data_IF_284168230612
#
_entry.id   IF_284168230612
#
_cell.length_a   1.000
_cell.length_b   1.000
_cell.length_c   1.000
_cell.angle_alpha   90.00
_cell.angle_beta   90.00
_cell.angle_gamma   90.00
#
_symmetry.space_group_name_H-M   'P 1'
#
loop_
_entity.id
_entity.type
_entity.pdbx_description
1 polymer ?
#
# COMPACT_ATOMS: atom_id res chain seq x y z
N UNK A 1 9.84 -22.01 1.70
CA UNK A 1 9.41 -21.03 2.14
C UNK A 1 8.02 -20.75 3.39
N UNK A 2 8.29 -20.14 4.16
CA UNK A 2 7.03 -19.94 4.89
C UNK A 2 6.49 -18.41 4.81
N UNK A 3 4.70 -18.59 4.34
CA UNK A 3 4.27 -17.80 4.54
C UNK A 3 3.18 -16.93 5.75
N UNK A 4 3.43 -16.50 6.55
CA UNK A 4 1.93 -16.14 7.31
C UNK A 4 1.76 -14.56 7.01
N UNK A 5 -0.08 -14.78 7.50
CA UNK A 5 -0.67 -13.70 7.06
C UNK A 5 -1.18 -13.37 8.11
N UNK A 6 -1.15 -12.16 8.98
CA UNK A 6 -1.96 -11.47 10.02
C UNK A 6 -2.57 -10.32 9.63
N UNK A 7 -3.75 -10.62 10.50
CA UNK A 7 -4.35 -9.25 10.62
C UNK A 7 -3.94 -8.09 11.40
N UNK A 8 -4.20 -6.86 11.25
CA UNK A 8 -4.34 -5.90 12.50
C UNK A 8 -5.11 -5.52 13.81
N UNK A 9 -4.29 -6.22 15.10
CA UNK A 9 -5.20 -6.31 16.19
C UNK A 9 -6.33 -5.43 16.63
N UNK A 10 -6.69 -4.49 15.62
CA UNK A 10 -7.82 -3.40 15.66
C UNK A 10 -8.53 -3.62 14.48
N UNK A 11 -8.91 -4.74 13.85
CA UNK A 11 -9.38 -5.34 12.68
C UNK A 11 -10.21 -6.44 12.90
N UNK A 12 -11.70 -6.96 13.33
CA UNK A 12 -11.84 -8.61 12.47
C UNK A 12 -12.19 -8.81 11.35
N UNK A 13 -11.82 -9.64 11.23
CA UNK A 13 -11.84 -9.97 9.53
C UNK A 13 -13.25 -10.82 9.39
N UNK A 14 -14.10 -11.41 9.21
CA UNK A 14 -15.22 -11.85 8.52
C UNK A 14 -15.17 -12.10 7.36
N UNK A 15 -15.49 -13.15 6.25
CA UNK A 15 -16.40 -13.60 5.25
C UNK A 15 -15.42 -12.00 4.28
N UNK A 16 -14.40 -11.80 4.40
CA UNK A 16 -13.77 -11.20 3.52
C UNK A 16 -13.81 -9.66 4.11
N UNK A 17 -14.86 -9.50 5.08
CA UNK A 17 -14.94 -8.05 5.20
C UNK A 17 -13.86 -7.34 6.59
N UNK A 18 -13.58 -6.09 6.64
CA UNK A 18 -12.90 -5.70 7.78
C UNK A 18 -13.90 -5.00 8.58
N UNK A 19 -13.58 -4.75 10.00
CA UNK A 19 -14.45 -4.61 10.83
C UNK A 19 -13.84 -3.88 11.68
N UNK A 20 -13.56 -2.31 11.45
CA UNK A 20 -12.31 -1.49 12.88
C UNK A 20 -13.30 -1.77 14.69
N UNK A 21 -12.23 -2.62 15.12
CA UNK A 21 -12.87 -2.83 16.27
C UNK A 21 -12.66 -1.72 17.10
N UNK A 22 -11.54 -0.68 16.78
CA UNK A 22 -10.79 -0.02 17.41
C UNK A 22 -10.33 1.58 16.34
N UNK A 23 -10.76 2.77 16.67
CA UNK A 23 -10.41 3.78 15.71
C UNK A 23 -9.22 3.93 16.49
N UNK A 24 -8.27 4.28 15.08
CA UNK A 24 -6.96 5.05 15.79
C UNK A 24 -6.51 5.54 14.36
N UNK A 25 -5.72 6.70 14.45
CA UNK A 25 -5.46 7.21 13.07
C UNK A 25 -4.89 6.64 11.71
N UNK A 26 -4.07 5.50 12.47
CA UNK A 26 -3.57 4.60 11.22
C UNK A 26 -4.75 3.11 11.71
N UNK A 27 -4.28 2.23 11.01
CA UNK A 27 -4.96 1.09 11.12
C UNK A 27 -4.31 0.27 10.14
N UNK A 28 -3.66 -0.81 10.84
CA UNK A 28 -2.80 -2.08 9.62
C UNK A 28 -4.41 -2.96 9.70
N UNK A 29 -4.76 -3.07 8.21
CA UNK A 29 -5.78 -3.97 8.05
C UNK A 29 -5.06 -5.62 7.80
N UNK A 30 -4.11 -5.84 7.13
CA UNK A 30 -3.35 -6.98 6.58
C UNK A 30 -2.03 -6.67 6.72
N UNK A 31 -1.24 -8.20 6.94
CA UNK A 31 0.21 -8.00 7.10
C UNK A 31 0.42 -9.58 6.54
N UNK A 32 1.73 -9.53 5.68
CA UNK A 32 2.11 -11.03 4.83
C UNK A 32 3.51 -10.70 5.40
N UNK A 33 3.92 -11.76 6.27
CA UNK A 33 5.34 -12.06 5.93
C UNK A 33 5.54 -13.45 5.42
N UNK A 34 7.29 -13.02 4.85
CA UNK A 34 7.69 -14.36 3.56
C UNK A 34 8.92 -14.85 4.17
N UNK A 35 9.27 -15.60 4.98
CA UNK A 35 10.57 -16.27 5.16
C UNK A 35 10.88 -17.43 4.43
N UNK A 36 11.99 -16.80 3.97
CA UNK A 36 12.66 -17.42 2.36
C UNK A 36 13.98 -16.99 1.65
N UNK A 37 14.64 -17.63 0.78
CA UNK A 37 15.95 -17.06 0.61
C UNK A 37 15.97 -15.30 -0.32
N UNK A 38 16.95 -15.21 -0.69
CA UNK A 38 17.08 -14.08 -0.86
C UNK A 38 16.05 -13.71 -2.51
N UNK A 39 15.43 -12.78 -2.51
CA UNK A 39 14.61 -12.07 -3.61
C UNK A 39 15.69 -11.81 -4.86
N UNK A 40 14.92 -11.82 -6.08
CA UNK A 40 15.44 -12.02 -7.32
C UNK A 40 15.20 -10.95 -7.65
N UNK A 41 13.28 -10.76 -7.75
CA UNK A 41 12.90 -9.80 -8.18
C UNK A 41 11.77 -9.67 -7.53
N UNK A 42 11.02 -8.47 -7.82
CA UNK A 42 9.40 -8.18 -6.78
C UNK A 42 8.81 -6.91 -7.88
N UNK A 43 7.42 -7.26 -7.98
CA UNK A 43 6.91 -5.80 -8.66
C UNK A 43 5.67 -6.38 -7.91
N UNK A 44 5.28 -4.74 -7.96
CA UNK A 44 3.52 -4.67 -7.65
C UNK A 44 2.85 -4.01 -8.77
N UNK A 45 1.83 -4.26 -9.23
CA UNK A 45 0.87 -4.03 -10.73
C UNK A 45 1.16 -2.74 -10.33
N UNK A 46 2.12 -2.47 -11.87
CA UNK A 46 2.76 -0.72 -12.38
C UNK A 46 3.04 0.45 -11.23
N UNK A 47 3.02 -0.15 -10.00
CA UNK A 47 3.44 0.63 -8.92
C UNK A 47 4.91 0.65 -8.49
N UNK A 48 5.34 -0.65 -8.37
CA UNK A 48 6.62 -0.70 -7.64
C UNK A 48 7.05 -1.68 -8.63
N UNK A 49 9.04 -2.08 -8.94
CA UNK A 49 9.61 -3.25 -9.29
C UNK A 49 11.01 -2.68 -8.91
N UNK A 50 11.43 -3.55 -8.58
CA UNK A 50 12.86 -3.81 -8.33
C UNK A 50 13.51 -5.51 -8.44
N UNK A 51 14.98 -5.56 -8.18
CA UNK A 51 15.60 -6.87 -8.44
C UNK A 51 16.27 -7.15 -7.08
N UNK A 52 16.49 -6.19 -6.25
CA UNK A 52 17.28 -6.32 -5.21
C UNK A 52 16.91 -5.68 -3.99
N UNK A 53 16.43 -4.40 -4.02
CA UNK A 53 15.88 -3.96 -2.76
C UNK A 53 14.27 -4.10 -2.88
N UNK A 54 13.69 -4.10 -1.69
CA UNK A 54 12.48 -4.84 -1.15
C UNK A 54 12.15 -3.23 -0.09
N UNK A 55 12.22 -2.43 -0.99
CA UNK A 55 11.72 -0.78 -0.33
C UNK A 55 10.74 0.13 -1.67
N UNK A 56 9.65 0.75 -0.65
CA UNK A 56 9.57 1.41 -1.97
C UNK A 56 10.14 2.77 -1.92
N UNK A 57 11.29 3.01 -1.46
CA UNK A 57 12.31 3.81 -1.46
C UNK A 57 13.05 3.71 -2.77
N UNK A 58 13.02 4.85 -3.33
CA UNK A 58 13.62 4.61 -4.56
C UNK A 58 14.71 5.64 -4.82
N UNK A 59 15.79 5.23 -5.40
CA UNK A 59 16.63 6.69 -6.16
C UNK A 59 16.24 6.98 -7.28
N UNK A 60 15.02 6.78 -8.38
CA UNK A 60 14.69 7.13 -9.71
C UNK A 60 13.19 6.54 -9.14
N UNK A 61 12.65 7.87 -9.48
CA UNK A 61 11.00 8.04 -9.39
C UNK A 61 10.16 6.74 -10.96
N UNK A 62 10.11 5.43 -10.18
CA UNK A 62 9.13 4.79 -11.30
C UNK A 62 8.50 5.08 -11.68
N UNK A 63 7.35 6.35 -10.29
CA UNK A 63 5.65 6.45 -11.37
C UNK A 63 6.17 7.65 -12.18
N UNK A 64 7.14 7.25 -13.44
CA UNK A 64 7.02 8.34 -14.59
C UNK A 64 6.43 7.55 -15.66
N UNK A 65 5.66 7.96 -16.02
CA UNK A 65 5.03 9.38 -16.35
C UNK A 65 3.75 10.11 -15.02
N UNK A 66 3.38 8.98 -13.95
CA UNK A 66 2.71 9.58 -13.12
C UNK A 66 2.69 10.68 -12.27
N UNK A 67 4.09 11.11 -11.66
CA UNK A 67 4.59 12.17 -10.92
C UNK A 67 4.06 13.49 -11.53
N UNK A 68 4.18 13.78 -13.39
CA UNK A 68 4.02 14.42 -13.71
C UNK A 68 2.71 14.31 -14.81
N UNK A 69 2.19 13.24 -15.05
CA UNK A 69 0.91 13.12 -15.83
C UNK A 69 -0.02 12.60 -14.60
N UNK A 70 -1.09 13.50 -13.54
CA UNK A 70 -1.54 12.97 -12.63
C UNK A 70 -2.46 14.29 -12.67
N UNK A 71 -3.67 13.44 -12.91
CA UNK A 71 -5.26 14.78 -12.28
C UNK A 71 -5.12 14.49 -10.60
N UNK A 72 -5.16 13.40 -10.02
CA UNK A 72 -5.07 13.00 -8.41
C UNK A 72 -4.10 12.38 -8.35
N UNK A 73 -3.51 12.76 -7.00
CA UNK A 73 -2.30 11.99 -6.54
C UNK A 73 -2.54 11.68 -4.86
N UNK A 74 -2.57 10.94 -4.55
CA UNK A 74 -2.27 10.76 -3.15
C UNK A 74 -1.15 10.63 -2.27
N UNK A 75 -0.48 11.65 -1.51
CA UNK A 75 1.06 11.73 -1.01
C UNK A 75 1.16 10.77 -0.31
N UNK A 76 2.23 10.25 -0.59
CA UNK A 76 3.13 8.92 0.05
C UNK A 76 3.17 9.69 1.59
N UNK A 77 2.63 8.52 2.45
CA UNK A 77 3.14 8.82 3.80
C UNK A 77 3.98 8.14 4.39
N UNK A 78 5.14 8.09 5.60
CA UNK A 78 5.59 7.83 6.47
C UNK A 78 4.77 7.08 7.88
N UNK A 79 5.25 6.40 8.29
CA UNK A 79 4.61 5.39 9.26
C UNK A 79 5.81 4.72 9.81
N UNK A 80 6.36 5.04 11.46
CA UNK A 80 7.49 4.25 11.92
C UNK A 80 8.42 4.16 11.20
N UNK A 81 9.06 5.13 10.45
CA UNK A 81 10.31 5.31 9.78
C UNK A 81 9.89 4.81 7.52
N UNK A 82 8.92 4.13 7.92
CA UNK A 82 8.81 3.03 6.88
C UNK A 82 8.25 3.85 5.33
N UNK A 83 8.25 3.90 4.02
CA UNK A 83 7.27 4.98 3.48
C UNK A 83 5.91 3.84 3.25
N UNK A 84 5.04 4.35 3.50
CA UNK A 84 3.83 3.88 2.57
C UNK A 84 3.32 4.61 1.38
N UNK A 85 2.65 3.69 0.19
CA UNK A 85 2.34 4.19 -1.19
C UNK A 85 0.89 3.96 -1.07
N UNK A 86 -0.18 4.76 -1.24
CA UNK A 86 -1.13 4.77 -1.84
C UNK A 86 -1.32 3.57 -3.43
N UNK A 87 -2.15 2.48 -2.52
CA UNK A 87 -2.99 1.79 -3.68
C UNK A 87 -3.09 2.05 -4.93
N UNK A 88 -4.13 3.72 -5.14
CA UNK A 88 -4.31 4.34 -5.84
C UNK A 88 -3.31 4.17 -7.46
N UNK A 89 -2.01 4.10 -6.95
CA UNK A 89 -0.82 4.12 -7.87
C UNK A 89 -0.87 3.11 -9.07
N UNK A 90 -1.82 1.62 -8.62
CA UNK A 90 -2.00 0.35 -8.70
C UNK A 90 -2.43 0.10 -10.06
N UNK A 91 -2.07 -0.47 -11.18
CA UNK A 91 -2.73 -0.85 -11.98
C UNK A 91 -3.44 -2.30 -12.40
N UNK A 92 -3.36 -3.26 -11.53
CA UNK A 92 -3.35 -4.17 -10.72
C UNK A 92 -3.29 -4.99 -9.92
N UNK A 93 -4.27 -5.11 -8.81
CA UNK A 93 -4.09 -5.78 -7.57
C UNK A 93 -3.45 -7.12 -7.11
N UNK A 94 -1.98 -7.03 -7.49
CA UNK A 94 -1.00 -8.07 -7.48
C UNK A 94 -0.31 -7.50 -7.36
N UNK A 95 1.23 -8.55 -6.37
CA UNK A 95 2.75 -8.28 -6.47
C UNK A 95 2.89 -9.35 -6.18
N UNK A 96 3.75 -9.63 -7.34
CA UNK A 96 4.85 -10.84 -7.47
C UNK A 96 6.27 -10.53 -6.52
N UNK A 97 6.55 -11.78 -5.91
CA UNK A 97 8.28 -12.09 -5.41
C UNK A 97 8.87 -13.19 -6.20
N UNK A 98 9.70 -12.75 -6.68
CA UNK A 98 10.39 -14.31 -7.45
C UNK A 98 11.67 -14.31 -7.07
N UNK A 99 12.12 -15.31 -6.40
CA UNK A 99 13.10 -15.97 -5.92
C UNK A 99 13.98 -17.08 -6.57
N UNK A 100 15.11 -17.60 -6.29
CA UNK A 100 15.83 -18.58 -7.33
C UNK A 100 14.92 -19.60 -7.68
N UNK A 101 14.46 -20.31 -6.70
CA UNK A 101 13.18 -21.26 -7.43
C UNK A 101 11.84 -21.47 -7.24
N UNK A 102 11.31 -20.45 -6.47
CA UNK A 102 9.99 -20.24 -6.64
C UNK A 102 9.50 -18.97 -7.15
N UNK A 103 8.04 -19.24 -7.03
CA UNK A 103 7.86 -17.46 -6.98
C UNK A 103 6.37 -16.99 -6.69
N UNK A 104 6.17 -16.27 -5.70
CA UNK A 104 4.51 -15.85 -5.02
C UNK A 104 4.33 -14.83 -5.68
N UNK A 105 2.74 -14.67 -6.21
CA UNK A 105 1.45 -14.27 -6.41
C UNK A 105 0.68 -13.94 -5.23
N UNK A 106 0.77 -12.83 -4.82
CA UNK A 106 0.02 -11.71 -3.90
C UNK A 106 -0.97 -11.26 -4.40
N UNK A 107 -2.75 -11.85 -3.98
CA UNK A 107 -3.35 -10.89 -4.85
C UNK A 107 -3.83 -10.14 -3.23
N UNK A 108 -4.53 -8.96 -3.55
CA UNK A 108 -4.94 -8.23 -2.40
C UNK A 108 -5.95 -6.89 -3.02
N UNK A 109 -6.78 -6.79 -1.82
CA UNK A 109 -7.98 -5.26 -2.58
C UNK A 109 -7.21 -4.31 -2.67
N UNK A 110 -7.41 -3.81 -3.82
CA UNK A 110 -7.09 -2.37 -4.04
C UNK A 110 -6.95 -1.12 -3.88
N UNK A 111 -8.66 -1.28 -3.35
CA UNK A 111 -10.09 -0.64 -2.53
C UNK A 111 -10.43 -1.12 -1.68
N UNK A 112 -11.07 -0.59 -0.59
CA UNK A 112 -11.82 -1.08 0.63
C UNK A 112 -13.50 -0.41 0.27
N UNK A 113 -14.17 -0.49 1.08
CA UNK A 113 -15.57 0.85 1.22
C UNK A 113 -15.52 0.50 2.49
N UNK A 114 -15.43 2.14 2.86
CA UNK A 114 -15.36 2.80 4.28
C UNK A 114 -16.82 3.87 4.08
N UNK A 115 -17.74 3.55 4.89
CA UNK A 115 -19.31 4.30 4.68
C UNK A 115 -19.65 4.46 3.36
N UNK A 116 -19.74 3.48 2.67
CA UNK A 116 -20.69 3.84 1.36
C UNK A 116 -19.14 4.40 0.55
N UNK A 117 -18.12 4.67 0.79
CA UNK A 117 -17.07 5.40 0.09
C UNK A 117 -15.77 4.30 -0.20
N UNK A 118 -15.46 4.48 -1.62
CA UNK A 118 -14.66 4.22 -2.23
C UNK A 118 -12.93 4.84 -1.40
N UNK A 119 -11.83 3.80 -0.35
CA UNK A 119 -10.69 4.12 -0.12
C UNK A 119 -9.94 3.22 -0.51
N UNK A 120 -8.87 3.78 -0.60
CA UNK A 120 -7.88 3.04 -1.04
C UNK A 120 -6.54 2.98 -0.06
N UNK A 121 -6.04 1.35 0.37
CA UNK A 121 -5.41 1.80 1.24
C UNK A 121 -3.77 1.75 0.95
N UNK A 122 -3.02 1.93 1.93
CA UNK A 122 -1.38 2.18 1.88
C UNK A 122 -0.48 0.69 1.95
N UNK A 123 0.05 0.61 0.99
CA UNK A 123 1.47 -0.50 1.06
C UNK A 123 2.39 0.18 1.97
N UNK A 124 3.11 -0.55 2.52
CA UNK A 124 4.62 -0.57 2.81
C UNK A 124 5.34 -1.92 2.74
N UNK A 125 6.48 -1.74 2.05
CA UNK A 125 7.64 -3.12 2.31
C UNK A 125 8.70 -2.56 3.29
N UNK A 126 9.13 -3.54 4.31
CA UNK A 126 9.95 -3.59 5.20
C UNK A 126 10.67 -5.10 4.96
N UNK A 127 12.08 -5.19 4.93
CA UNK A 127 13.13 -6.00 5.79
C UNK A 127 13.36 -6.41 6.54
N UNK A 128 13.40 -7.46 7.61
CA UNK A 128 14.42 -8.02 8.36
C UNK A 128 14.82 -8.75 8.10
N UNK A 129 16.09 -9.38 9.36
CA UNK A 129 17.48 -9.69 9.14
C UNK A 129 16.33 -11.86 8.20
N UNK A 130 15.19 -11.95 8.92
CA UNK A 130 15.00 -13.46 8.21
C UNK A 130 13.47 -13.15 7.13
N UNK A 131 12.67 -11.69 7.07
CA UNK A 131 11.81 -11.96 6.39
C UNK A 131 11.16 -11.19 5.72
N UNK A 132 10.67 -10.99 4.34
CA UNK A 132 10.54 -9.66 3.74
C UNK A 132 8.39 -9.43 4.36
N UNK A 133 8.59 -8.14 4.76
CA UNK A 133 6.95 -7.84 5.65
C UNK A 133 6.51 -6.79 4.48
N UNK A 134 5.14 -7.41 4.01
CA UNK A 134 3.92 -6.22 3.44
C UNK A 134 2.52 -5.99 4.27
N UNK A 135 2.86 -4.65 4.37
CA UNK A 135 1.91 -4.20 5.22
C UNK A 135 0.84 -3.35 4.81
N UNK A 136 -0.51 -3.44 5.11
CA UNK A 136 -1.81 -3.22 4.02
C UNK A 136 -2.16 -1.99 5.83
N UNK A 137 -2.32 -0.96 5.26
CA UNK A 137 -2.78 0.29 5.96
C UNK A 137 -4.00 1.34 5.22
N UNK A 138 -5.03 1.53 6.48
CA UNK A 138 -5.69 2.53 6.11
C UNK A 138 -5.09 4.03 7.27
N UNK A 139 -5.54 5.10 6.61
CA UNK A 139 -4.80 5.91 7.22
C UNK A 139 -6.37 6.83 7.38
N UNK A 140 -6.52 7.43 8.72
CA UNK A 140 -7.52 8.46 8.31
C UNK A 140 -7.48 9.20 8.19
N UNK A 141 -6.33 10.31 7.75
CA UNK A 141 -5.73 11.86 7.48
C UNK A 141 -4.73 11.47 6.57
N UNK A 142 -4.60 11.82 5.47
CA UNK A 142 -3.79 12.00 4.03
C UNK A 142 -3.74 13.22 3.30
N UNK A 143 -2.60 13.18 2.43
CA UNK A 143 -3.24 14.56 1.63
C UNK A 143 -3.02 14.19 0.34
N UNK A 144 -3.83 14.82 -0.61
CA UNK A 144 -4.06 15.21 -2.34
C UNK A 144 -3.07 15.57 -2.81
N UNK A 145 -3.02 15.60 -3.52
CA UNK A 145 -2.56 16.67 -4.79
C UNK A 145 -3.73 16.36 -6.00
N UNK A 146 -4.19 17.62 -6.60
CA UNK A 146 -4.65 17.37 -7.65
C UNK A 146 -4.57 18.49 -8.26
N UNK A 147 -4.76 18.46 -9.89
CA UNK A 147 -4.77 19.14 -10.78
C UNK A 147 -5.41 18.97 -12.08
N UNK A 148 -6.01 20.21 -12.76
CA UNK A 148 -6.99 20.15 -13.56
C UNK A 148 -6.85 19.52 -14.82
N UNK A 149 -5.53 19.40 -15.08
CA UNK A 149 -4.86 18.62 -16.50
C UNK A 149 -4.15 17.95 -16.27
N UNK A 150 -3.60 17.23 -16.61
CA UNK A 150 -2.20 15.84 -16.08
C UNK A 150 -0.73 16.70 -17.00
N UNK A 151 -0.70 17.54 -17.97
CA UNK A 151 0.29 17.71 -18.56
C UNK A 151 0.63 19.21 -17.88
N UNK A 152 0.18 20.38 -17.15
CA UNK A 152 0.70 21.61 -16.84
C UNK A 152 -0.42 21.95 -15.89
N UNK A 153 0.14 22.53 -14.81
CA UNK A 153 -0.65 23.16 -13.62
C UNK A 153 0.08 22.60 -12.19
N UNK A 154 -0.41 23.86 -11.23
CA UNK A 154 0.02 23.82 -10.03
C UNK A 154 -0.92 23.34 -9.19
N UNK A 155 -0.57 21.89 -9.25
CA UNK A 155 -1.61 21.35 -8.46
C UNK A 155 -2.00 21.54 -7.03
N UNK A 156 -3.47 21.87 -6.81
CA UNK A 156 -4.05 22.47 -5.20
C UNK A 156 -3.46 20.92 -4.42
N UNK A 157 -3.26 21.55 -3.13
CA UNK A 157 -3.21 20.67 -2.34
C UNK A 157 -4.33 20.30 -1.05
N UNK A 158 -5.17 19.18 -1.31
CA UNK A 158 -6.48 19.03 0.01
C UNK A 158 -5.83 17.98 1.07
N UNK A 159 -6.25 18.19 2.05
CA UNK A 159 -6.39 17.25 3.68
C UNK A 159 -7.86 16.25 3.25
N UNK A 160 -7.39 15.25 3.15
CA UNK A 160 -8.69 13.87 3.52
C UNK A 160 -8.97 13.75 4.72
N UNK A 161 -9.60 14.01 5.64
CA UNK A 161 -9.92 13.33 6.72
C UNK A 161 -11.10 12.25 6.90
N UNK A 162 -10.68 10.75 6.63
CA UNK A 162 -11.88 9.89 6.60
C UNK A 162 -13.19 9.45 8.35
N UNK A 163 -14.11 9.46 7.92
CA UNK A 163 -15.08 9.49 9.19
C UNK A 163 -14.65 8.00 9.52
N UNK A 164 -13.98 7.57 9.95
CA UNK A 164 -14.17 5.98 10.71
C UNK A 164 -14.16 5.47 12.43
N UNK A 165 -15.43 4.96 12.52
CA UNK A 165 -15.83 5.00 13.58
C UNK A 165 -15.67 3.25 13.63
N UNK A 166 -15.76 2.98 15.42
CA UNK A 166 -15.27 1.64 15.62
C UNK A 166 -16.97 0.66 15.31
N UNK A 167 -17.05 -0.58 14.29
CA UNK A 167 -17.70 -0.95 13.77
C UNK A 167 -17.78 -1.01 12.40
N UNK A 168 -17.36 0.40 11.83
CA UNK A 168 -17.51 0.68 10.43
C UNK A 168 -16.51 -0.31 9.64
#
# INVERSE_FOLDING_TARGET
MIIEELFGEKVLVKNNVYTIAKTTSVIKLREIRIKGASLKYAFIGGMWYSKENFSLEQKISLPYPFSTYYTVKILDKRYNGVLCRSLLYMKMPVMVLQYENECVRIEFDPVIQVNGQEVFPFISLCKDDERYIITFYLFKEFDVKEKENAWLGVGRKIGISLKIEAGD
#
